data_IF_059027248719
#
_entry.id   IF_059027248719
#
_cell.length_a   1.000
_cell.length_b   1.000
_cell.length_c   1.000
_cell.angle_alpha   90.00
_cell.angle_beta   90.00
_cell.angle_gamma   90.00
#
_symmetry.space_group_name_H-M   'P 1'
#
loop_
_entity.id
_entity.type
_entity.pdbx_description
1 polymer ?
#
# COMPACT_ATOMS: atom_id res chain seq x y z
N UNK A 1 -2.08 -22.73 -17.49
CA UNK A 1 -1.83 -22.69 -15.74
C UNK A 1 -0.96 -20.87 -16.07
N UNK A 2 -1.88 -20.11 -16.50
CA UNK A 2 -1.58 -18.80 -17.23
C UNK A 2 -2.85 -17.81 -16.44
N UNK A 3 -3.93 -17.84 -16.51
CA UNK A 3 -4.80 -17.11 -15.79
C UNK A 3 -5.32 -16.59 -14.27
N UNK A 4 -3.63 -16.62 -13.80
CA UNK A 4 -3.56 -15.78 -12.21
C UNK A 4 -2.74 -14.50 -12.17
N UNK A 5 -1.98 -14.19 -13.09
CA UNK A 5 -1.31 -13.27 -13.52
C UNK A 5 -1.68 -11.72 -13.35
N UNK A 6 -2.90 -11.80 -13.63
CA UNK A 6 -3.56 -10.20 -14.07
C UNK A 6 -4.85 -10.18 -12.90
N UNK A 7 -5.21 -10.69 -12.27
CA UNK A 7 -6.33 -10.15 -11.01
C UNK A 7 -5.56 -9.47 -10.07
N UNK A 8 -5.94 -8.05 -10.88
CA UNK A 8 -5.76 -6.82 -9.67
C UNK A 8 -7.09 -6.68 -9.68
N UNK A 9 -7.41 -6.56 -7.74
CA UNK A 9 -8.34 -6.34 -7.14
C UNK A 9 -8.79 -5.05 -6.73
N UNK A 10 -9.83 -4.63 -7.90
CA UNK A 10 -10.13 -2.96 -8.22
C UNK A 10 -11.25 -3.06 -6.85
N UNK A 11 -10.70 -2.10 -5.55
CA UNK A 11 -11.19 -2.12 -4.58
C UNK A 11 -12.68 -0.65 -5.34
N UNK A 12 -13.84 -0.69 -5.10
CA UNK A 12 -14.78 0.38 -6.06
C UNK A 12 -14.94 1.81 -5.19
N UNK A 13 -15.31 2.58 -5.86
CA UNK A 13 -15.15 4.11 -5.22
C UNK A 13 -16.21 4.05 -4.13
N UNK A 14 -17.02 3.51 -3.78
CA UNK A 14 -18.24 3.04 -2.92
C UNK A 14 -17.19 2.82 -1.87
N UNK A 15 -16.29 2.04 -1.55
CA UNK A 15 -15.79 1.68 -0.66
C UNK A 15 -15.32 2.72 0.06
N UNK A 16 -14.87 3.27 -0.58
CA UNK A 16 -13.77 4.49 0.07
C UNK A 16 -15.12 5.82 0.82
N UNK A 17 -16.03 5.76 0.46
CA UNK A 17 -16.64 6.52 1.57
C UNK A 17 -16.84 5.76 2.76
N UNK A 18 -16.98 4.33 2.82
CA UNK A 18 -18.00 3.61 3.71
C UNK A 18 -16.41 3.74 4.53
N UNK A 19 -15.17 3.60 3.97
CA UNK A 19 -13.49 3.36 5.20
C UNK A 19 -13.42 4.78 5.46
N UNK A 20 -13.95 5.83 4.79
CA UNK A 20 -13.78 6.89 5.65
C UNK A 20 -14.38 7.24 6.71
N UNK A 21 -15.94 7.15 6.90
CA UNK A 21 -16.83 7.11 8.10
C UNK A 21 -16.48 5.87 8.90
N UNK A 22 -16.08 4.96 8.75
CA UNK A 22 -15.39 3.99 9.13
C UNK A 22 -13.98 4.30 10.17
N UNK A 23 -12.73 5.18 9.31
CA UNK A 23 -12.05 5.85 10.22
C UNK A 23 -12.56 6.68 10.71
N UNK A 24 -13.52 7.60 10.35
CA UNK A 24 -13.65 8.89 11.69
C UNK A 24 -14.63 8.19 12.69
N UNK A 25 -15.51 7.58 12.70
CA UNK A 25 -15.94 6.71 13.58
C UNK A 25 -14.78 5.89 14.79
N UNK A 26 -13.98 5.42 14.66
CA UNK A 26 -12.68 4.84 15.16
C UNK A 26 -12.01 5.21 16.34
N UNK A 27 -12.34 4.68 17.79
CA UNK A 27 -11.80 5.53 19.04
C UNK A 27 -10.12 5.64 18.44
N UNK A 28 -9.68 6.92 18.82
CA UNK A 28 -8.25 7.16 18.90
C UNK A 28 -7.84 6.67 20.45
N UNK A 29 -8.17 5.85 20.94
CA UNK A 29 -7.43 5.20 22.30
C UNK A 29 -6.86 4.02 21.78
N UNK A 30 -7.75 3.28 21.03
CA UNK A 30 -8.04 1.61 20.24
C UNK A 30 -6.39 1.82 19.35
N UNK A 31 -6.33 2.82 18.12
CA UNK A 31 -5.90 3.10 17.78
C UNK A 31 -4.29 3.16 18.10
N UNK A 32 -4.00 4.10 18.86
CA UNK A 32 -2.72 4.63 20.27
C UNK A 32 -2.39 2.86 20.42
N UNK A 33 -2.84 2.16 21.28
CA UNK A 33 -2.83 1.03 21.60
C UNK A 33 -2.31 0.14 20.89
N UNK A 34 -2.95 -0.42 19.46
CA UNK A 34 -2.45 -0.62 18.25
C UNK A 34 -1.18 -0.62 17.69
N UNK A 35 -1.04 1.01 17.31
CA UNK A 35 0.21 1.19 16.93
C UNK A 35 1.25 1.27 17.59
N UNK A 36 0.85 1.23 18.76
CA UNK A 36 2.48 1.32 20.32
C UNK A 36 2.40 -0.31 20.50
N UNK A 37 1.97 -1.02 19.89
CA UNK A 37 1.77 -2.78 20.00
C UNK A 37 2.54 -2.72 18.63
N UNK A 38 2.39 -2.74 17.56
CA UNK A 38 2.98 -2.67 16.30
C UNK A 38 4.41 -2.44 16.62
N UNK A 39 4.43 -0.76 17.58
CA UNK A 39 5.89 -0.68 17.19
C UNK A 39 6.72 -1.37 18.01
N UNK A 40 6.67 -2.02 18.92
CA UNK A 40 7.17 -3.13 19.42
C UNK A 40 7.69 -4.38 18.84
N UNK A 41 6.58 -4.96 18.05
CA UNK A 41 6.78 -5.85 17.06
C UNK A 41 5.78 -7.28 17.16
N UNK A 42 5.26 -6.83 18.17
CA UNK A 42 3.52 -7.36 18.50
C UNK A 42 2.77 -6.95 16.52
N UNK A 43 2.85 -8.21 16.57
CA UNK A 43 2.09 -8.12 15.22
C UNK A 43 0.72 -9.16 15.27
N UNK A 44 -0.35 -8.61 15.44
CA UNK A 44 -1.86 -9.46 15.09
C UNK A 44 -2.17 -10.25 16.52
N UNK A 45 -2.42 -9.44 17.63
CA UNK A 45 -3.43 -10.01 18.58
C UNK A 45 -4.01 -8.83 19.06
N UNK A 46 -5.22 -9.02 18.40
CA UNK A 46 -6.40 -8.16 18.56
C UNK A 46 -7.41 -9.21 20.36
N UNK A 47 -7.07 -8.13 21.09
CA UNK A 47 -7.89 -8.62 22.47
C UNK A 47 -9.26 -7.96 22.51
N UNK A 48 -9.54 -6.61 21.93
CA UNK A 48 -10.55 -6.15 22.12
C UNK A 48 -11.15 -5.64 20.87
N UNK A 49 -12.68 -6.16 20.92
CA UNK A 49 -13.56 -5.58 19.26
C UNK A 49 -13.09 -4.72 18.75
N UNK A 50 -12.87 -3.43 19.58
CA UNK A 50 -12.59 -1.98 18.67
C UNK A 50 -11.24 -2.11 18.48
N UNK A 51 -10.25 -2.87 18.99
CA UNK A 51 -8.86 -2.85 18.24
C UNK A 51 -9.35 -4.18 16.84
N UNK A 52 -9.83 -4.90 16.71
CA UNK A 52 -10.23 -5.78 15.90
C UNK A 52 -10.73 -5.03 14.72
N UNK A 53 -11.61 -3.48 14.89
CA UNK A 53 -12.10 -2.75 14.15
C UNK A 53 -10.91 -1.91 13.58
N UNK A 54 -10.16 -1.56 14.26
CA UNK A 54 -9.03 -1.20 13.55
C UNK A 54 -8.12 -1.36 13.02
N UNK A 55 -7.52 -3.04 13.17
CA UNK A 55 -7.03 -3.73 12.73
C UNK A 55 -7.95 -4.47 11.11
N UNK A 56 -8.84 -4.40 11.29
CA UNK A 56 -9.72 -4.38 9.78
C UNK A 56 -9.38 -3.45 8.61
N UNK A 57 -9.69 -2.10 9.40
CA UNK A 57 -9.87 -0.29 9.47
C UNK A 57 -8.46 -0.53 8.52
N UNK A 58 -7.15 -0.55 8.63
CA UNK A 58 -6.06 -0.86 8.61
C UNK A 58 -5.74 -1.78 7.20
N UNK A 59 -6.42 -2.80 7.21
CA UNK A 59 -6.49 -3.67 6.19
C UNK A 59 -7.30 -2.95 4.54
N UNK A 60 -8.14 -2.55 5.04
CA UNK A 60 -9.37 -1.72 4.16
C UNK A 60 -8.48 -0.73 3.29
N UNK A 61 -7.84 -0.08 4.26
CA UNK A 61 -7.12 1.60 3.95
C UNK A 61 -5.81 0.93 3.11
N UNK A 62 -5.33 -0.05 3.29
CA UNK A 62 -3.96 -0.67 2.41
C UNK A 62 -4.85 -1.13 1.28
N UNK A 63 -5.93 -1.81 1.26
CA UNK A 63 -6.02 -2.37 -0.03
C UNK A 63 -7.08 -1.19 -0.77
N UNK A 64 -7.37 0.01 -0.52
CA UNK A 64 -7.35 1.22 -1.10
C UNK A 64 -6.25 2.28 -1.74
N UNK A 65 -5.32 2.11 -0.99
CA UNK A 65 -4.36 3.05 -1.12
C UNK A 65 -3.45 2.54 -2.25
N UNK A 66 -3.79 1.09 -2.64
CA UNK A 66 -2.44 0.47 -3.60
C UNK A 66 -3.36 1.20 -4.90
N UNK A 67 -4.68 1.51 -5.35
CA UNK A 67 -5.31 2.24 -6.49
C UNK A 67 -5.27 3.65 -6.40
N UNK A 68 -4.29 4.34 -5.62
CA UNK A 68 -3.83 5.45 -5.30
C UNK A 68 -2.00 6.03 -6.16
N UNK A 69 -2.35 6.63 -7.09
CA UNK A 69 -0.44 6.79 -7.44
C UNK A 69 -0.04 7.00 -6.61
N UNK A 70 1.58 6.82 -6.43
CA UNK A 70 2.43 7.39 -5.20
C UNK A 70 2.21 7.05 -3.82
N UNK A 71 1.26 6.47 -3.50
CA UNK A 71 1.39 5.72 -2.00
C UNK A 71 2.21 4.73 -2.07
N UNK A 72 2.01 4.15 -0.95
CA UNK A 72 3.27 3.08 -0.12
C UNK A 72 2.70 1.93 -0.50
N UNK A 73 1.57 1.57 -0.47
CA UNK A 73 0.78 0.38 -1.41
C UNK A 73 1.09 0.40 -2.91
N UNK A 74 0.98 1.44 -3.24
CA UNK A 74 1.08 1.17 -5.24
C UNK A 74 2.77 0.99 -5.01
N UNK A 75 3.90 1.80 -4.33
CA UNK A 75 5.27 1.01 -5.02
C UNK A 75 5.58 -0.16 -4.09
N UNK A 76 4.79 -0.57 -3.32
CA UNK A 76 4.94 -2.22 -2.95
C UNK A 76 4.80 -3.24 -4.29
N UNK A 77 3.46 -2.62 -4.80
CA UNK A 77 2.26 -3.62 -5.62
C UNK A 77 3.49 -3.55 -7.22
N UNK A 78 3.91 -2.05 -7.34
CA UNK A 78 5.05 -1.89 -8.64
C UNK A 78 6.31 -2.78 -8.44
N UNK A 79 6.63 -2.81 -7.08
CA UNK A 79 7.99 -3.58 -6.95
C UNK A 79 7.53 -5.34 -6.96
N UNK A 80 6.41 -5.63 -6.89
CA UNK A 80 5.96 -6.58 -6.83
C UNK A 80 5.85 -7.48 -8.38
N UNK A 81 5.37 -6.64 -8.97
CA UNK A 81 4.98 -6.52 -10.48
C UNK A 81 6.34 -6.42 -11.40
N UNK A 82 7.31 -5.78 -11.07
CA UNK A 82 8.87 -6.54 -11.58
C UNK A 82 9.06 -7.59 -10.80
N UNK A 83 9.23 -7.91 -9.64
CA UNK A 83 9.61 -9.30 -9.39
C UNK A 83 8.94 -10.48 -10.58
N UNK A 84 7.46 -10.79 -10.46
CA UNK A 84 6.90 -11.50 -11.22
C UNK A 84 7.04 -11.30 -12.60
N UNK A 85 7.46 -10.46 -13.14
CA UNK A 85 8.39 -10.09 -14.18
C UNK A 85 9.51 -10.84 -14.68
N UNK A 86 10.42 -10.94 -13.78
CA UNK A 86 11.86 -11.08 -13.79
C UNK A 86 11.33 -12.74 -13.77
N UNK A 87 10.56 -13.23 -12.94
CA UNK A 87 10.37 -14.67 -12.17
C UNK A 87 9.80 -15.33 -13.75
N UNK A 88 8.68 -14.51 -14.72
CA UNK A 88 8.32 -14.86 -15.66
C UNK A 88 9.12 -15.04 -17.07
N UNK A 89 9.83 -14.29 -16.90
CA UNK A 89 10.55 -13.67 -18.51
C UNK A 89 11.62 -13.41 -18.25
N UNK A 90 12.45 -13.87 -16.37
CA UNK A 90 13.95 -13.76 -16.28
C UNK A 90 14.73 -12.60 -16.05
N UNK A 91 15.82 -12.56 -15.10
CA UNK A 91 16.23 -11.54 -14.55
C UNK A 91 16.75 -9.89 -16.24
N UNK A 92 16.34 -9.37 -16.00
CA UNK A 92 16.83 -8.34 -17.56
C UNK A 92 18.12 -8.21 -16.48
N UNK A 93 18.85 -8.05 -17.41
CA UNK A 93 20.07 -8.60 -17.41
C UNK A 93 21.21 -7.15 -17.00
N UNK A 94 20.13 -5.77 -16.79
CA UNK A 94 20.41 -4.57 -16.34
C UNK A 94 19.43 -3.44 -16.42
N UNK A 95 19.62 -2.98 -14.82
CA UNK A 95 18.72 -2.21 -14.29
C UNK A 95 19.61 -0.56 -14.59
N UNK A 96 18.67 0.42 -15.49
CA UNK A 96 19.13 1.77 -15.19
C UNK A 96 18.00 2.47 -13.98
N UNK A 97 19.20 2.71 -13.42
CA UNK A 97 18.18 4.04 -12.91
C UNK A 97 18.87 5.33 -12.70
N UNK A 98 17.60 6.23 -13.78
CA UNK A 98 17.78 7.52 -13.97
C UNK A 98 17.59 8.29 -12.69
N UNK A 99 18.07 8.84 -12.26
CA UNK A 99 18.21 9.88 -10.79
C UNK A 99 18.41 11.45 -11.77
N UNK A 100 17.53 11.95 -12.21
CA UNK A 100 18.42 12.87 -12.99
C UNK A 100 17.85 14.02 -11.52
N UNK A 101 19.14 14.63 -11.19
CA UNK A 101 19.28 15.75 -10.02
C UNK A 101 18.89 17.37 -10.61
N UNK A 102 17.77 17.06 -9.84
CA UNK A 102 16.94 18.35 -10.20
C UNK A 102 17.24 19.56 -10.57
N UNK A 103 18.62 19.78 -10.09
CA UNK A 103 19.39 20.54 -9.83
C UNK A 103 19.87 20.90 -11.41
N UNK A 104 19.63 20.01 -12.18
CA UNK A 104 20.74 20.31 -13.56
C UNK A 104 19.87 20.05 -14.53
N UNK A 105 18.74 19.60 -14.53
CA UNK A 105 17.71 18.84 -15.70
C UNK A 105 16.92 20.06 -15.83
N UNK A 106 16.97 19.94 -17.37
CA UNK A 106 16.74 20.97 -18.19
C UNK A 106 15.23 20.31 -18.38
N UNK A 107 14.67 19.92 -17.86
CA UNK A 107 13.25 19.02 -18.24
C UNK A 107 12.23 20.27 -16.59
N UNK A 108 13.04 19.98 -15.72
CA UNK A 108 12.32 20.32 -14.45
C UNK A 108 12.49 22.07 -14.54
N UNK A 109 13.47 22.82 -14.99
CA UNK A 109 13.85 23.86 -15.01
C UNK A 109 12.58 24.82 -16.20
N UNK A 110 12.06 24.27 -16.55
CA UNK A 110 10.76 24.69 -17.44
C UNK A 110 9.01 24.47 -16.73
N UNK A 111 8.72 23.82 -15.95
CA UNK A 111 8.24 23.64 -15.10
C UNK A 111 7.99 24.66 -14.15
#
# INVERSE_FOLDING_TARGET
RVALLCTKLRVSSSQFERIATDLADVSIDAVHAVTERISRGDSITATNNDERRVLKLMKEVRAITSSVPGSAQARIEMRNEIRGLMMTHGMPSFYITINPADVFNPLVKFL
#
